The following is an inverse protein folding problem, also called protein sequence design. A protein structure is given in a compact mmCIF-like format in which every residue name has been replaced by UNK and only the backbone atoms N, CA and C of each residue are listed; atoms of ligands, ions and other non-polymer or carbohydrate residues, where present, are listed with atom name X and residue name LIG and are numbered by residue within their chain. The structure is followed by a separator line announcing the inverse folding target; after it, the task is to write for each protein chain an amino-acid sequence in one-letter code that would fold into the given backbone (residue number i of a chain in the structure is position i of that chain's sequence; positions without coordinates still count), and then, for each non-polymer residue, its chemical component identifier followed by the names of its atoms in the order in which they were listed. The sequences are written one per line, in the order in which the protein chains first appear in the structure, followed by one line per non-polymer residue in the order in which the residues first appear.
data_IF_395406534866
#
_entry.id   IF_395406534866
#
_cell.length_a   1.000
_cell.length_b   1.000
_cell.length_c   1.000
_cell.angle_alpha   90.00
_cell.angle_beta   90.00
_cell.angle_gamma   90.00
#
_symmetry.space_group_name_H-M   'P 1'
#
loop_
_entity.id
_entity.type
_entity.pdbx_description
1 polymer ?
#
# COMPACT_ATOMS: atom_id res chain seq x y z
N UNK A 1 40.78 -35.23 -10.29
CA UNK A 1 39.92 -33.77 -10.68
C UNK A 1 38.86 -34.05 -11.22
N UNK A 2 37.33 -34.18 -10.33
CA UNK A 2 36.10 -34.55 -11.08
C UNK A 2 35.55 -33.30 -11.32
N UNK A 3 35.13 -33.69 -12.56
CA UNK A 3 33.92 -32.88 -13.44
C UNK A 3 33.15 -32.05 -12.05
N UNK A 4 33.88 -30.62 -12.36
CA UNK A 4 32.74 -29.43 -11.52
C UNK A 4 31.74 -30.13 -12.35
N UNK A 5 30.39 -30.62 -11.90
CA UNK A 5 29.36 -29.94 -12.39
C UNK A 5 29.18 -28.88 -12.87
N UNK A 6 29.01 -28.11 -13.83
CA UNK A 6 28.21 -27.19 -14.17
C UNK A 6 27.08 -26.63 -13.36
N UNK A 7 27.20 -26.21 -11.90
CA UNK A 7 25.65 -25.67 -11.54
C UNK A 7 24.87 -25.21 -12.67
N UNK A 8 23.67 -26.20 -12.86
CA UNK A 8 22.46 -25.33 -13.57
C UNK A 8 21.96 -24.26 -13.05
N UNK A 9 22.30 -23.14 -14.20
CA UNK A 9 21.41 -21.64 -13.60
C UNK A 9 20.11 -21.98 -13.19
N UNK A 10 20.05 -21.81 -11.68
CA UNK A 10 18.21 -22.24 -11.51
C UNK A 10 17.46 -20.73 -11.12
N UNK A 11 16.35 -20.46 -11.22
CA UNK A 11 15.89 -19.44 -10.90
C UNK A 11 15.72 -18.98 -9.61
N UNK A 12 15.40 -18.06 -9.35
CA UNK A 12 15.50 -17.16 -7.54
C UNK A 12 13.79 -18.05 -6.99
N UNK A 13 13.91 -18.08 -5.57
CA UNK A 13 12.85 -18.61 -5.14
C UNK A 13 12.46 -19.86 -5.24
N UNK A 14 13.96 -20.77 -4.78
CA UNK A 14 13.60 -22.36 -5.00
C UNK A 14 12.55 -22.78 -6.29
N UNK A 15 12.59 -21.87 -7.15
CA UNK A 15 11.60 -22.42 -8.61
C UNK A 15 13.06 -22.83 -8.88
N UNK A 16 12.41 -24.09 -9.81
CA UNK A 16 13.39 -24.82 -11.45
C UNK A 16 12.87 -24.04 -11.94
N UNK A 17 14.07 -24.27 -13.06
CA UNK A 17 14.03 -24.13 -14.82
C UNK A 17 11.99 -24.84 -15.45
N UNK A 18 11.89 -26.00 -14.48
CA UNK A 18 10.47 -26.39 -15.40
C UNK A 18 9.50 -25.93 -14.97
N UNK A 19 9.63 -25.47 -13.77
CA UNK A 19 8.08 -24.65 -13.09
C UNK A 19 8.50 -23.23 -13.64
N UNK A 20 9.20 -22.68 -13.89
CA UNK A 20 9.50 -21.30 -14.45
C UNK A 20 8.69 -21.27 -16.02
N UNK A 21 9.40 -22.62 -16.66
CA UNK A 21 8.75 -23.03 -17.77
C UNK A 21 7.44 -23.15 -18.04
N UNK A 22 6.71 -23.98 -16.55
CA UNK A 22 5.23 -24.13 -16.87
C UNK A 22 4.49 -22.90 -16.13
N UNK A 23 4.61 -21.94 -15.20
CA UNK A 23 4.45 -20.63 -14.88
C UNK A 23 4.17 -19.83 -16.29
N UNK A 24 5.17 -19.43 -17.08
CA UNK A 24 5.27 -19.22 -18.28
C UNK A 24 4.04 -20.07 -19.65
N UNK A 25 4.10 -20.93 -19.55
CA UNK A 25 3.18 -21.71 -20.35
C UNK A 25 1.70 -21.46 -19.89
N UNK A 26 1.79 -21.62 -18.19
CA UNK A 26 0.09 -21.34 -18.03
C UNK A 26 -0.38 -20.05 -18.84
N UNK A 27 0.27 -18.83 -18.41
CA UNK A 27 -0.08 -17.67 -18.41
C UNK A 27 -0.29 -17.38 -20.05
N UNK A 28 0.41 -18.24 -20.72
CA UNK A 28 0.53 -17.64 -22.06
C UNK A 28 -0.74 -18.56 -23.00
N UNK A 29 -1.58 -19.59 -22.06
CA UNK A 29 -2.67 -20.33 -22.47
C UNK A 29 -3.85 -19.73 -22.04
N UNK A 30 -3.36 -19.03 -20.56
CA UNK A 30 -4.99 -18.42 -19.66
C UNK A 30 -5.12 -16.86 -20.39
N UNK A 31 -4.30 -16.24 -21.06
CA UNK A 31 -4.00 -15.10 -21.41
C UNK A 31 -4.92 -15.15 -22.77
N UNK A 32 -5.28 -16.03 -23.72
CA UNK A 32 -6.24 -16.37 -24.65
C UNK A 32 -7.69 -17.02 -24.43
N UNK A 33 -8.43 -16.49 -24.37
CA UNK A 33 -9.63 -16.97 -23.96
C UNK A 33 -10.46 -17.35 -25.22
N UNK A 34 -10.57 -18.68 -25.54
CA UNK A 34 -10.73 -19.80 -26.62
C UNK A 34 -12.28 -19.55 -26.85
N UNK A 35 -12.96 -19.80 -25.67
CA UNK A 35 -14.41 -19.29 -25.48
C UNK A 35 -14.92 -18.28 -26.20
N UNK A 36 -14.36 -17.24 -25.47
CA UNK A 36 -14.79 -15.51 -25.97
C UNK A 36 -14.41 -15.03 -27.00
N UNK A 37 -13.43 -15.96 -27.80
CA UNK A 37 -12.27 -15.18 -28.80
C UNK A 37 -11.47 -14.10 -28.75
N UNK A 38 -11.13 -13.82 -27.70
CA UNK A 38 -10.75 -12.73 -27.12
C UNK A 38 -9.35 -12.53 -26.41
N UNK A 39 -8.89 -11.66 -25.87
CA UNK A 39 -7.85 -11.26 -24.67
C UNK A 39 -8.20 -11.16 -23.53
N UNK A 40 -7.78 -11.99 -22.15
CA UNK A 40 -7.98 -12.02 -21.45
C UNK A 40 -7.34 -10.69 -20.77
N UNK A 41 -7.98 -9.61 -20.60
CA UNK A 41 -6.75 -8.10 -20.08
C UNK A 41 -7.20 -8.20 -18.09
N UNK A 42 -7.94 -9.47 -17.33
CA UNK A 42 -7.71 -9.64 -16.45
C UNK A 42 -6.33 -10.97 -15.88
N UNK A 43 -5.47 -11.40 -16.95
CA UNK A 43 -4.34 -11.69 -17.17
C UNK A 43 -2.92 -10.53 -17.21
N UNK A 44 -3.39 -9.61 -17.48
CA UNK A 44 -2.19 -8.68 -17.88
C UNK A 44 -1.37 -8.20 -16.25
N UNK A 45 -1.86 -8.11 -15.28
CA UNK A 45 -0.89 -7.54 -13.96
C UNK A 45 -0.01 -8.92 -13.54
N UNK A 46 -0.57 -10.25 -14.16
CA UNK A 46 0.10 -11.65 -13.27
C UNK A 46 1.16 -11.59 -14.64
N UNK A 47 0.81 -11.18 -15.73
CA UNK A 47 2.01 -10.96 -16.83
C UNK A 47 2.86 -9.96 -16.01
N UNK A 48 2.87 -8.82 -16.20
CA UNK A 48 3.82 -7.95 -15.43
C UNK A 48 4.29 -7.89 -14.26
N UNK A 49 3.61 -8.81 -12.97
CA UNK A 49 4.18 -9.21 -12.34
C UNK A 49 5.26 -10.34 -12.66
N UNK A 50 4.88 -11.50 -12.93
CA UNK A 50 6.24 -12.08 -13.43
C UNK A 50 7.21 -12.14 -14.22
N UNK A 51 6.85 -10.89 -15.30
CA UNK A 51 8.18 -10.41 -15.99
C UNK A 51 9.05 -9.51 -15.39
N UNK A 52 8.02 -8.68 -14.62
CA UNK A 52 9.25 -8.20 -13.24
C UNK A 52 10.04 -8.58 -12.56
N UNK A 53 9.59 -9.84 -12.24
CA UNK A 53 10.09 -10.57 -10.90
C UNK A 53 11.21 -11.43 -11.54
N UNK A 54 11.14 -11.74 -12.83
CA UNK A 54 12.11 -12.46 -14.18
C UNK A 54 13.28 -11.36 -14.09
N UNK A 55 12.84 -10.73 -14.40
CA UNK A 55 14.19 -8.86 -14.67
C UNK A 55 14.74 -8.84 -13.39
N UNK A 56 14.41 -8.67 -12.13
CA UNK A 56 15.08 -8.46 -11.06
C UNK A 56 15.76 -9.38 -10.10
N UNK A 57 15.17 -10.55 -10.22
CA UNK A 57 15.62 -11.94 -9.53
C UNK A 57 16.26 -12.72 -10.53
N UNK A 58 16.11 -12.87 -11.93
CA UNK A 58 16.50 -14.02 -12.77
C UNK A 58 17.65 -13.35 -13.76
N UNK A 59 17.79 -12.30 -13.92
CA UNK A 59 18.50 -11.39 -14.75
C UNK A 59 19.83 -12.77 -15.10
N UNK A 60 20.62 -13.01 -14.22
CA UNK A 60 21.52 -14.46 -14.55
C UNK A 60 21.15 -15.66 -15.30
N UNK A 61 20.01 -15.64 -15.02
CA UNK A 61 19.36 -16.29 -16.61
C UNK A 61 19.77 -16.31 -18.22
N UNK A 62 20.06 -14.47 -18.11
CA UNK A 62 20.28 -14.28 -19.84
C UNK A 62 18.80 -14.62 -20.49
N UNK A 63 17.80 -14.73 -20.41
CA UNK A 63 16.37 -14.52 -21.17
C UNK A 63 16.07 -13.52 -22.22
N UNK A 64 15.89 -13.66 -22.74
CA UNK A 64 15.66 -13.21 -24.21
C UNK A 64 14.68 -12.32 -24.18
N UNK A 65 13.93 -10.87 -24.82
CA UNK A 65 12.98 -10.68 -24.74
C UNK A 65 12.29 -10.06 -23.21
N UNK A 66 13.22 -9.55 -22.31
CA UNK A 66 12.49 -9.43 -21.23
C UNK A 66 11.77 -7.95 -21.02
N UNK A 67 13.14 -6.70 -22.18
CA UNK A 67 12.91 -5.51 -21.67
C UNK A 67 11.31 -5.12 -22.51
N UNK A 68 11.63 -6.03 -23.90
CA UNK A 68 10.07 -5.82 -24.66
C UNK A 68 8.62 -5.98 -23.39
N UNK A 69 8.99 -7.12 -23.19
CA UNK A 69 7.98 -7.94 -22.76
C UNK A 69 7.48 -7.03 -21.77
N UNK A 70 8.44 -6.32 -21.12
CA UNK A 70 8.55 -5.63 -19.10
C UNK A 70 7.98 -3.84 -20.30
N UNK A 71 8.16 -3.37 -20.99
CA UNK A 71 7.73 -2.26 -21.47
C UNK A 71 6.28 -2.31 -21.90
N UNK A 72 5.96 -3.38 -22.74
CA UNK A 72 4.31 -3.51 -23.18
C UNK A 72 3.87 -3.57 -21.74
N UNK A 73 3.87 -4.58 -20.81
CA UNK A 73 3.15 -5.43 -19.99
C UNK A 73 2.85 -3.74 -18.81
N UNK A 74 3.72 -3.48 -18.27
CA UNK A 74 4.15 -2.12 -17.44
C UNK A 74 3.04 -0.89 -18.03
N UNK A 75 2.91 -0.96 -19.43
CA UNK A 75 2.14 0.31 -19.73
C UNK A 75 1.02 0.02 -19.92
N UNK A 76 0.77 -1.23 -19.73
CA UNK A 76 -0.59 -1.76 -19.73
C UNK A 76 -1.26 -1.96 -17.92
N UNK A 77 -0.30 -2.26 -17.87
CA UNK A 77 -0.61 -2.83 -16.22
C UNK A 77 -0.85 -1.25 -15.60
N UNK A 78 0.21 -0.56 -15.75
CA UNK A 78 -0.30 1.19 -15.38
C UNK A 78 -1.90 1.53 -15.23
N UNK A 79 -2.10 1.11 -16.51
CA UNK A 79 -4.07 1.80 -16.42
C UNK A 79 -4.97 0.55 -16.26
N UNK A 80 -4.78 -0.52 -15.85
CA UNK A 80 -5.34 -1.57 -15.45
C UNK A 80 -5.24 -1.67 -13.88
N UNK A 81 -4.23 -1.86 -13.00
CA UNK A 81 -4.31 -2.22 -11.77
C UNK A 81 -4.88 -1.05 -11.06
N UNK A 82 -4.96 -0.14 -10.62
CA UNK A 82 -5.52 1.08 -10.27
C UNK A 82 -7.09 0.55 -10.16
N UNK A 83 -7.51 -0.03 -11.50
CA UNK A 83 -9.05 -0.03 -11.79
C UNK A 83 -9.27 -1.10 -11.32
N UNK A 84 -8.62 -2.47 -11.04
CA UNK A 84 -8.85 -3.76 -10.14
C UNK A 84 -9.84 -2.92 -8.96
N UNK A 85 -9.21 -2.20 -8.50
CA UNK A 85 -9.68 -1.17 -6.75
C UNK A 85 -11.19 -0.26 -7.09
N UNK A 86 -11.51 -0.62 -8.66
CA UNK A 86 -12.58 0.14 -9.06
C UNK A 86 -12.36 1.16 -9.92
N UNK A 87 -13.39 1.04 -10.90
CA UNK A 87 -13.44 2.32 -12.11
C UNK A 87 -13.64 3.90 -11.68
N UNK A 88 -15.13 3.95 -11.80
CA UNK A 88 -15.11 4.92 -10.77
C UNK A 88 -15.87 5.31 -9.23
N UNK A 89 -15.09 6.56 -8.38
CA UNK A 89 -15.41 7.04 -7.41
C UNK A 89 -16.12 6.07 -6.49
N UNK A 90 -17.24 5.68 -6.71
CA UNK A 90 -18.50 5.25 -5.95
C UNK A 90 -17.62 3.67 -5.88
N UNK A 91 -17.42 3.03 -6.66
CA UNK A 91 -16.69 2.06 -6.88
C UNK A 91 -15.63 1.38 -6.25
N UNK A 92 -14.53 2.84 -6.20
CA UNK A 92 -13.42 2.89 -5.50
C UNK A 92 -13.58 3.06 -3.91
N UNK A 93 -14.52 3.71 -3.42
CA UNK A 93 -15.00 4.28 -2.34
C UNK A 93 -15.58 2.85 -1.79
N UNK A 94 -16.41 1.80 -2.25
CA UNK A 94 -16.96 0.69 -1.96
C UNK A 94 -16.37 -0.70 -1.76
N UNK A 95 -14.99 -0.84 -2.43
CA UNK A 95 -13.80 -1.95 -2.21
C UNK A 95 -13.16 -1.31 -1.91
N UNK A 96 -12.89 0.24 -1.28
CA UNK A 96 -11.40 0.61 -0.50
C UNK A 96 -12.51 0.62 0.95
N UNK A 97 -13.23 0.68 0.93
CA UNK A 97 -13.57 0.59 2.57
C UNK A 97 -14.21 -0.64 3.03
N UNK A 98 -14.80 -1.91 2.52
CA UNK A 98 -14.61 -3.18 2.42
C UNK A 98 -13.28 -3.59 2.90
N UNK A 99 -12.18 -3.57 2.15
CA UNK A 99 -11.24 -4.11 2.51
C UNK A 99 -10.13 -3.56 3.36
N UNK A 100 -10.24 -1.75 3.52
CA UNK A 100 -9.08 -1.34 4.60
C UNK A 100 -9.91 -1.10 6.02
N UNK A 101 -11.17 -1.93 6.16
CA UNK A 101 -12.27 -1.71 7.57
C UNK A 101 -11.53 -1.80 8.72
N UNK A 102 -10.71 -3.09 8.33
CA UNK A 102 -10.19 -3.70 9.62
C UNK A 102 -8.99 -2.40 9.90
N UNK A 103 -7.80 -2.04 9.55
CA UNK A 103 -6.89 -1.42 9.04
C UNK A 103 -7.13 0.01 9.94
N UNK A 104 -8.50 0.75 9.16
CA UNK A 104 -8.68 1.94 9.34
C UNK A 104 -9.42 2.04 10.89
N UNK A 105 -10.26 1.20 11.46
CA UNK A 105 -10.10 0.43 12.93
C UNK A 105 -9.01 0.73 13.79
N UNK A 106 -8.06 -0.11 13.23
CA UNK A 106 -6.42 0.13 14.45
C UNK A 106 -6.10 1.23 13.83
N UNK A 107 -5.65 1.99 13.21
CA UNK A 107 -5.32 3.61 12.80
C UNK A 107 -6.35 4.57 13.43
N UNK A 108 -7.73 4.45 13.98
CA UNK A 108 -8.29 5.25 14.85
C UNK A 108 -8.02 5.27 16.34
N UNK A 109 -7.47 4.01 16.58
CA UNK A 109 -7.81 3.25 17.88
C UNK A 109 -6.49 3.85 18.41
N UNK A 110 -5.39 3.83 17.15
CA UNK A 110 -3.93 4.32 17.46
C UNK A 110 -3.95 6.02 17.90
N UNK A 111 -4.89 6.10 17.08
CA UNK A 111 -4.85 8.17 17.24
C UNK A 111 -5.33 8.40 18.18
N UNK A 112 -6.57 7.89 18.81
CA UNK A 112 -7.08 8.06 20.04
C UNK A 112 -6.29 7.47 21.06
N UNK A 113 -5.36 7.08 21.22
CA UNK A 113 -3.92 6.30 22.19
C UNK A 113 -3.00 7.67 21.73
N UNK A 114 -2.53 8.30 20.73
CA UNK A 114 -1.94 9.41 20.40
C UNK A 114 -1.94 10.20 21.23
N UNK A 115 -3.54 10.43 21.35
CA UNK A 115 -4.24 11.62 21.87
C UNK A 115 -4.46 11.75 23.78
N UNK A 116 -4.44 10.48 24.21
CA UNK A 116 -3.98 10.05 25.46
C UNK A 116 -5.51 9.76 25.89
N UNK A 117 -6.38 9.29 25.00
CA UNK A 117 -7.93 9.07 25.59
C UNK A 117 -8.01 7.67 26.05
N UNK A 118 -6.92 7.10 26.04
CA UNK A 118 -6.88 5.30 26.53
C UNK A 118 -5.46 5.45 27.40
N UNK A 119 -5.84 4.59 28.20
CA UNK A 119 -5.12 4.21 29.33
C UNK A 119 -4.22 3.43 28.82
N UNK A 120 -4.63 2.67 28.04
CA UNK A 120 -4.20 0.93 27.94
C UNK A 120 -3.46 0.84 26.69
N UNK A 121 -2.07 1.43 26.93
CA UNK A 121 -0.92 1.02 25.86
C UNK A 121 -0.78 -0.30 25.45
N UNK A 122 -1.88 -0.74 24.78
CA UNK A 122 -1.33 -2.60 24.69
C UNK A 122 -0.64 -2.51 23.78
N UNK A 123 0.34 -3.18 23.54
CA UNK A 123 1.27 -4.14 22.37
C UNK A 123 -0.01 -5.39 22.74
N UNK A 124 0.14 -6.36 21.42
CA UNK A 124 -1.04 -7.15 21.38
C UNK A 124 -0.56 -8.19 22.99
N UNK A 125 -1.65 -8.38 24.00
CA UNK A 125 -1.35 -8.86 25.52
C UNK A 125 -0.88 -10.55 25.16
N UNK A 126 -1.17 -11.22 24.48
CA UNK A 126 -0.42 -12.31 24.28
C UNK A 126 0.50 -12.43 23.76
N UNK A 127 1.24 -11.47 22.84
CA UNK A 127 2.87 -11.49 22.78
C UNK A 127 3.54 -10.19 23.56
N UNK A 128 2.85 -9.71 24.22
CA UNK A 128 3.26 -8.83 26.00
C UNK A 128 3.68 -9.56 27.03
N UNK A 129 2.76 -10.65 27.01
CA UNK A 129 3.00 -11.70 28.67
C UNK A 129 4.20 -12.61 28.64
N UNK A 130 3.82 -13.23 26.91
CA UNK A 130 4.46 -14.53 26.88
C UNK A 130 5.78 -14.39 26.86
N UNK A 131 6.10 -13.83 26.16
CA UNK A 131 8.05 -14.13 25.67
C UNK A 131 8.95 -13.52 26.26
N UNK A 132 9.06 -12.49 27.49
CA UNK A 132 9.69 -11.84 28.22
C UNK A 132 10.12 -10.55 27.34
N UNK A 133 10.33 -10.89 26.17
CA UNK A 133 11.32 -10.14 25.15
C UNK A 133 11.10 -8.34 25.41
N UNK A 134 9.72 -7.95 25.53
CA UNK A 134 9.26 -6.79 25.90
C UNK A 134 10.08 -6.05 26.96
N UNK A 135 10.81 -5.41 27.09
CA UNK A 135 11.45 -4.61 28.45
C UNK A 135 10.37 -3.71 29.10
N UNK A 136 9.35 -3.43 28.66
CA UNK A 136 8.39 -2.39 29.22
C UNK A 136 7.17 -2.41 28.72
N UNK A 137 6.38 -3.52 29.48
CA UNK A 137 4.74 -3.62 28.96
C UNK A 137 3.89 -2.60 29.02
N UNK A 138 4.44 -1.54 30.02
CA UNK A 138 3.39 -0.49 30.14
C UNK A 138 3.67 0.90 29.30
N UNK A 139 4.67 0.85 28.74
CA UNK A 139 5.21 1.78 27.54
C UNK A 139 4.14 2.64 26.54
N UNK A 140 3.78 3.46 26.36
CA UNK A 140 3.32 3.65 25.44
C UNK A 140 3.72 3.61 24.00
N UNK A 141 3.03 3.25 23.04
CA UNK A 141 3.79 2.78 21.46
C UNK A 141 3.35 3.84 20.61
N UNK A 142 4.66 4.68 20.51
CA UNK A 142 4.59 5.59 19.73
C UNK A 142 4.80 5.96 18.40
N UNK A 143 5.28 4.16 17.91
CA UNK A 143 4.98 3.94 16.32
C UNK A 143 4.97 2.61 16.16
N UNK A 144 3.77 2.32 15.03
CA UNK A 144 3.18 1.40 14.43
C UNK A 144 3.49 0.95 13.37
N UNK A 145 3.60 -0.35 12.82
CA UNK A 145 4.55 -0.47 11.28
C UNK A 145 3.50 -1.67 11.02
N UNK A 146 2.54 -1.25 9.94
CA UNK A 146 1.24 -2.16 9.19
C UNK A 146 2.22 -2.62 7.82
N UNK A 147 2.83 -4.42 8.03
CA UNK A 147 2.76 -4.61 6.83
C UNK A 147 1.55 -4.96 5.70
N UNK A 148 1.15 -4.88 4.54
CA UNK A 148 -0.07 -4.81 4.07
C UNK A 148 0.40 -5.12 2.78
N UNK A 149 0.29 -5.59 1.32
CA UNK A 149 -0.12 -5.76 0.11
C UNK A 149 -0.34 -4.78 -0.69
N UNK A 150 0.24 -4.29 -1.89
CA UNK A 150 -0.34 -3.49 -3.11
C UNK A 150 -1.72 -3.20 -2.76
N UNK A 151 -2.43 -4.26 -3.03
CA UNK A 151 -3.82 -4.09 -3.15
C UNK A 151 -4.33 -2.91 -2.22
N UNK A 152 -3.99 -3.84 -0.90
CA UNK A 152 -4.44 -2.92 0.48
C UNK A 152 -4.01 -1.56 0.39
N UNK A 153 -2.84 -0.84 -0.34
CA UNK A 153 -2.37 0.65 -0.73
C UNK A 153 -2.99 0.98 -1.74
N UNK A 154 -3.35 0.43 -2.56
CA UNK A 154 -4.76 1.11 -3.32
C UNK A 154 -5.91 1.62 -3.10
N UNK A 155 -6.54 0.71 -2.51
CA UNK A 155 -7.35 0.78 -1.92
C UNK A 155 -7.52 1.55 -0.87
N UNK A 156 -6.50 1.64 0.49
CA UNK A 156 -6.52 2.63 1.10
C UNK A 156 -6.59 4.45 0.78
N UNK A 157 -5.37 4.11 -0.78
CA UNK A 157 -5.28 5.44 -1.21
C UNK A 157 -6.77 6.05 -1.71
N UNK A 158 -7.52 4.78 -2.22
CA UNK A 158 -9.00 5.56 -3.25
C UNK A 158 -9.50 6.18 -1.67
N UNK A 159 -9.65 5.58 -0.68
CA UNK A 159 -10.50 5.91 0.56
C UNK A 159 -9.95 7.18 1.32
N UNK A 160 -8.55 7.17 1.16
CA UNK A 160 -8.57 8.68 1.40
C UNK A 160 -8.43 9.98 0.57
N UNK A 161 -8.07 9.39 -0.85
CA UNK A 161 -8.33 10.78 -1.80
C UNK A 161 -10.07 10.95 -2.12
N UNK A 162 -10.52 10.30 -1.97
CA UNK A 162 -12.30 10.46 -2.59
C UNK A 162 -12.93 10.68 -1.30
N UNK A 163 -13.71 11.43 -1.34
CA UNK A 163 -14.58 11.84 -0.09
C UNK A 163 -16.28 11.10 -0.10
N UNK A 164 -16.35 10.24 0.96
CA UNK A 164 -17.55 9.58 1.15
C UNK A 164 -19.08 10.27 1.32
N UNK A 165 -18.61 11.84 1.16
CA UNK A 165 -19.52 12.79 1.67
C UNK A 165 -20.15 13.28 0.43
N UNK A 166 -19.33 13.15 -0.94
CA UNK A 166 -19.46 13.76 -1.71
C UNK A 166 -19.18 15.22 -2.34
N UNK A 167 -18.32 15.81 -1.17
CA UNK A 167 -17.68 17.09 -0.49
C UNK A 167 -16.12 16.75 -0.79
N UNK A 168 -15.20 16.90 -1.57
CA UNK A 168 -14.20 16.35 -1.86
C UNK A 168 -12.93 17.52 -1.08
N UNK A 169 -13.41 18.54 -0.61
CA UNK A 169 -13.09 19.39 0.77
C UNK A 169 -12.63 18.33 2.02
N UNK A 170 -13.80 17.40 2.36
CA UNK A 170 -14.00 16.60 3.33
C UNK A 170 -12.87 15.49 3.37
N UNK A 171 -12.05 14.84 2.02
CA UNK A 171 -11.35 14.20 2.29
C UNK A 171 -9.83 14.65 2.64
N UNK A 172 -9.11 13.61 3.41
CA UNK A 172 -7.89 13.88 4.19
C UNK A 172 -6.64 14.45 3.25
N UNK A 173 -6.57 13.58 1.87
CA UNK A 173 -5.87 14.01 0.92
C UNK A 173 -6.23 15.36 0.04
N UNK A 174 -4.92 16.08 -0.02
CA UNK A 174 -5.15 17.82 -0.97
C UNK A 174 -5.35 17.57 -2.46
N UNK A 175 -5.95 17.86 -3.11
CA UNK A 175 -6.05 18.18 -4.72
C UNK A 175 -5.14 18.29 -5.21
N UNK A 176 -3.90 18.99 -4.89
CA UNK A 176 -2.71 18.59 -5.29
C UNK A 176 -2.15 17.47 -5.28
N UNK A 177 -2.32 16.54 -4.36
CA UNK A 177 -1.94 15.43 -3.97
C UNK A 177 -2.80 13.99 -4.64
N UNK A 178 -3.96 14.31 -4.77
CA UNK A 178 -4.69 13.31 -5.40
C UNK A 178 -3.96 13.55 -7.25
N UNK A 179 -3.76 14.75 -7.83
CA UNK A 179 -3.08 14.48 -9.10
C UNK A 179 -1.76 13.61 -8.75
N UNK A 180 -0.92 14.26 -8.17
CA UNK A 180 0.12 13.39 -7.38
C UNK A 180 0.00 11.85 -7.66
N UNK A 181 -1.02 11.16 -6.52
CA UNK A 181 -1.33 10.17 -6.76
C UNK A 181 -1.65 9.37 -8.21
N UNK A 182 -2.91 9.96 -8.86
CA UNK A 182 -3.01 9.91 -9.97
C UNK A 182 -1.60 9.47 -10.98
N UNK A 183 -0.80 10.10 -10.87
CA UNK A 183 0.46 10.14 -11.92
C UNK A 183 1.65 9.09 -11.29
N UNK A 184 1.16 8.20 -10.27
CA UNK A 184 1.74 6.98 -9.70
C UNK A 184 1.86 6.05 -10.82
N UNK A 185 2.57 5.80 -11.41
CA UNK A 185 2.15 4.44 -12.46
C UNK A 185 2.39 3.26 -11.75
N UNK A 186 2.74 2.67 -10.95
CA UNK A 186 3.20 1.74 -9.81
C UNK A 186 2.97 2.19 -8.23
N UNK A 187 2.57 0.87 -7.49
CA UNK A 187 3.22 0.88 -5.94
C UNK A 187 4.33 -0.03 -5.72
N UNK A 188 5.49 0.63 -5.88
CA UNK A 188 6.39 -0.83 -6.46
C UNK A 188 7.04 -1.07 -4.29
N UNK A 189 7.70 -2.18 -4.07
CA UNK A 189 8.10 -2.82 -3.26
C UNK A 189 8.91 -1.37 -2.41
N UNK A 190 8.63 -1.44 -1.28
CA UNK A 190 8.45 -0.44 -0.20
C UNK A 190 7.90 0.82 -0.05
N UNK A 191 6.79 0.62 -0.74
CA UNK A 191 5.87 1.69 -1.00
C UNK A 191 5.33 2.10 0.52
N UNK A 192 4.98 3.00 1.03
CA UNK A 192 4.55 3.59 2.81
C UNK A 192 3.86 4.51 2.90
N UNK A 193 3.03 4.86 3.61
CA UNK A 193 2.00 6.03 3.74
C UNK A 193 2.63 6.04 5.29
N UNK A 194 2.97 7.31 5.94
CA UNK A 194 2.69 7.62 7.18
C UNK A 194 2.18 8.41 7.80
N UNK A 195 1.43 7.93 8.79
CA UNK A 195 0.59 8.83 9.14
C UNK A 195 1.20 9.44 10.68
N UNK A 196 1.36 10.63 10.60
CA UNK A 196 2.45 11.51 11.98
C UNK A 196 0.97 12.14 12.46
N UNK A 197 1.17 11.80 13.82
CA UNK A 197 0.37 13.12 14.70
C UNK A 197 1.68 14.11 15.64
N UNK A 198 1.03 15.05 15.58
CA UNK A 198 1.63 16.27 16.12
C UNK A 198 0.82 17.02 17.08
N UNK A 199 1.58 17.32 18.42
CA UNK A 199 1.11 18.12 19.42
C UNK A 199 1.20 19.28 19.21
N UNK A 200 1.05 20.43 19.20
CA UNK A 200 1.11 21.83 19.84
C UNK A 200 1.51 22.25 20.36
N UNK A 201 2.61 22.41 21.28
CA UNK A 201 3.25 23.16 22.16
C UNK A 201 3.26 24.27 22.41
N UNK A 202 2.60 24.98 23.62
CA UNK A 202 2.85 26.57 23.87
C UNK A 202 1.26 26.91 24.87
N UNK A 203 0.36 26.19 25.27
CA UNK A 203 -0.80 26.17 25.89
C UNK A 203 -0.55 26.10 27.12
N UNK A 204 -0.82 26.60 28.38
CA UNK A 204 -0.86 26.46 29.89
C UNK A 204 -2.08 25.24 29.63
N UNK A 205 -1.70 24.29 30.39
CA UNK A 205 -2.85 23.26 30.70
C UNK A 205 -3.83 23.76 31.59
N UNK A 206 -4.76 23.97 30.81
CA UNK A 206 -6.12 24.45 31.19
C UNK A 206 -7.27 23.76 31.01
N UNK A 207 -8.26 23.46 31.66
CA UNK A 207 -9.26 22.56 31.10
C UNK A 207 -9.95 22.39 30.10
N UNK A 208 -9.63 24.00 29.40
CA UNK A 208 -9.90 24.16 27.95
C UNK A 208 -9.14 23.36 26.56
N UNK A 209 -7.59 23.95 27.04
CA UNK A 209 -6.56 22.91 26.42
C UNK A 209 -6.74 21.17 26.01
N UNK A 210 -7.54 20.73 27.25
CA UNK A 210 -7.06 19.05 26.71
C UNK A 210 -9.04 18.71 26.18
N UNK A 211 -9.30 20.01 25.55
CA UNK A 211 -10.76 19.78 24.54
C UNK A 211 -10.53 20.95 23.27
N UNK A 212 -9.41 21.53 23.11
CA UNK A 212 -8.83 21.75 21.80
C UNK A 212 -8.80 20.91 20.44
N UNK A 213 -9.94 21.58 19.43
CA UNK A 213 -9.64 20.17 18.51
C UNK A 213 -8.26 20.57 17.42
N UNK A 214 -7.66 21.83 17.60
CA UNK A 214 -6.52 22.37 17.35
C UNK A 214 -5.09 21.89 17.95
N UNK A 215 -5.20 20.84 19.04
CA UNK A 215 -4.24 20.71 19.70
C UNK A 215 -3.16 19.16 19.06
N UNK A 216 -3.60 18.81 18.19
CA UNK A 216 -3.43 17.65 17.76
C UNK A 216 -3.55 17.89 16.28
N UNK A 217 -2.61 17.56 15.40
CA UNK A 217 -2.60 17.75 13.83
C UNK A 217 -2.12 16.46 13.44
N UNK A 218 -2.71 16.51 12.37
CA UNK A 218 -2.06 14.41 11.17
C UNK A 218 -1.78 15.43 10.06
N UNK A 219 -0.20 14.53 9.68
CA UNK A 219 0.12 14.40 8.77
C UNK A 219 0.15 13.33 7.74
N UNK A 220 -0.59 13.17 6.77
CA UNK A 220 -0.78 11.97 5.71
C UNK A 220 1.03 12.48 4.84
N UNK A 221 1.85 11.47 4.68
CA UNK A 221 2.77 11.53 3.48
C UNK A 221 2.98 9.75 3.11
N UNK A 222 2.88 9.94 1.50
CA UNK A 222 3.36 8.79 0.75
C UNK A 222 4.49 8.52 -0.08
N UNK A 223 5.31 7.53 -0.26
CA UNK A 223 6.13 7.30 -0.99
C UNK A 223 5.67 6.14 -1.94
N UNK A 224 5.78 6.17 -3.61
CA UNK A 224 5.61 5.23 -4.16
C UNK A 224 6.67 4.30 -4.02
N UNK A 225 7.43 3.86 -3.50
CA UNK A 225 8.76 2.86 -3.19
C UNK A 225 9.96 2.60 -3.60
N UNK A 226 9.96 1.84 -4.49
CA UNK A 226 11.20 1.50 -5.02
C UNK A 226 11.76 2.64 -6.40
N UNK A 227 12.40 3.62 -6.45
CA UNK A 227 12.77 3.96 -7.49
C UNK A 227 14.26 2.96 -8.29
N UNK A 228 13.74 2.60 -9.60
CA UNK A 228 15.10 1.86 -10.43
C UNK A 228 14.31 1.35 -11.49
N UNK A 229 15.65 0.14 -12.84
CA UNK A 229 15.02 0.32 -13.54
C UNK A 229 15.05 -1.74 -13.34
N UNK A 230 14.55 -2.47 -13.43
CA UNK A 230 14.07 -3.58 -12.84
C UNK A 230 15.14 -4.45 -13.29
N UNK A 231 15.72 -3.71 -14.25
CA UNK A 231 17.08 -4.77 -15.21
C UNK A 231 18.22 -4.39 -14.35
N UNK A 232 18.34 -3.37 -13.61
CA UNK A 232 19.78 -3.01 -13.34
C UNK A 232 20.29 -3.91 -12.13
N UNK A 233 21.19 -4.22 -11.89
CA UNK A 233 22.00 -5.39 -10.95
C UNK A 233 21.30 -4.64 -10.06
N UNK A 234 21.27 -4.96 -8.69
CA UNK A 234 21.23 -4.01 -7.33
C UNK A 234 21.88 -4.89 -6.26
N UNK A 235 23.09 -4.34 -5.52
CA UNK A 235 24.12 -4.85 -4.52
C UNK A 235 24.02 -4.03 -3.21
N UNK A 236 24.30 -4.41 -2.20
CA UNK A 236 24.43 -3.88 -0.74
C UNK A 236 25.12 -2.61 -0.95
N UNK A 237 26.03 -2.52 -2.10
CA UNK A 237 26.85 -1.32 -1.71
C UNK A 237 26.42 -0.12 -3.19
N UNK A 238 25.26 -0.68 -4.22
CA UNK A 238 24.27 -0.06 -4.78
C UNK A 238 22.81 -0.44 -4.85
N UNK A 239 22.58 0.20 -3.23
CA UNK A 239 21.04 -0.07 -2.98
C UNK A 239 19.91 0.42 -3.91
N UNK A 240 19.24 0.04 -4.53
CA UNK A 240 17.84 0.09 -4.84
C UNK A 240 17.50 1.14 -4.39
N UNK A 241 17.10 2.63 -4.72
CA UNK A 241 16.70 4.14 -4.68
C UNK A 241 15.24 4.11 -3.84
N UNK A 242 14.69 4.84 -3.34
CA UNK A 242 13.04 4.65 -3.10
C UNK A 242 12.68 6.62 -2.80
N UNK A 243 11.47 6.33 -3.48
CA UNK A 243 11.19 7.45 -4.15
C UNK A 243 10.68 8.45 -2.59
N UNK A 244 10.99 9.84 -2.55
CA UNK A 244 11.05 10.49 -0.89
C UNK A 244 9.50 10.75 -1.08
N UNK A 245 9.73 10.84 0.34
CA UNK A 245 8.38 11.01 0.94
C UNK A 245 7.54 11.99 0.55
N UNK A 246 6.65 12.20 0.52
CA UNK A 246 5.89 13.68 -0.29
C UNK A 246 4.47 13.74 0.67
N UNK A 247 4.33 14.83 1.69
CA UNK A 247 3.01 14.94 2.50
C UNK A 247 1.79 15.20 1.02
N UNK A 248 0.66 14.10 1.43
CA UNK A 248 -0.52 14.25 0.76
C UNK A 248 -1.04 14.71 1.15
N UNK A 249 -1.31 15.12 3.06
CA UNK A 249 -3.02 15.63 3.16
C UNK A 249 -2.99 17.11 3.00
N UNK A 250 -4.08 17.41 3.75
CA UNK A 250 -4.80 19.01 3.04
C UNK A 250 -4.16 19.69 3.81
N UNK A 251 -3.77 20.77 3.71
CA UNK A 251 -3.17 21.90 5.17
C UNK A 251 -4.28 21.88 6.41
N UNK A 252 -3.41 21.69 7.47
CA UNK A 252 -4.51 22.19 9.03
C UNK A 252 -5.27 21.12 9.39
N UNK A 253 -5.20 19.66 8.62
CA UNK A 253 -5.85 18.51 9.00
C UNK A 253 -5.53 18.20 10.66
N UNK A 254 -6.55 18.30 11.07
CA UNK A 254 -6.68 18.22 12.62
C UNK A 254 -6.72 16.37 13.13
N UNK A 255 -6.38 16.15 14.18
CA UNK A 255 -6.63 14.83 14.53
C UNK A 255 -8.10 14.16 14.62
N UNK A 256 -8.85 14.84 15.37
CA UNK A 256 -10.34 15.25 15.18
C UNK A 256 -11.06 15.14 13.67
N UNK A 257 -10.57 15.94 12.96
CA UNK A 257 -10.81 15.96 11.50
C UNK A 257 -10.76 13.94 11.05
N UNK A 258 -9.86 13.46 11.15
CA UNK A 258 -9.49 12.54 10.40
C UNK A 258 -9.87 11.78 10.79
N UNK A 259 -9.72 11.20 12.07
CA UNK A 259 -10.88 10.25 13.09
C UNK A 259 -11.94 10.43 12.83
N UNK A 260 -13.07 11.54 12.67
CA UNK A 260 -14.69 11.38 11.85
C UNK A 260 -14.44 11.00 10.98
N UNK A 261 -13.60 11.83 9.71
CA UNK A 261 -13.52 11.07 8.48
C UNK A 261 -13.48 9.51 7.85
N UNK A 262 -12.48 8.74 8.93
CA UNK A 262 -12.29 7.47 8.96
C UNK A 262 -13.71 6.84 9.73
N UNK A 263 -14.70 7.59 10.54
CA UNK A 263 -15.69 7.19 11.04
C UNK A 263 -16.42 7.07 9.92
N UNK A 264 -16.84 8.01 9.79
CA UNK A 264 -17.74 8.21 8.06
C UNK A 264 -17.77 7.51 7.32
N UNK A 265 -16.13 6.85 6.71
CA UNK A 265 -16.04 5.95 5.78
C UNK A 265 -16.31 4.62 6.45
N UNK A 266 -16.34 3.94 7.22
CA UNK A 266 -16.50 2.84 7.82
C UNK A 266 -17.84 2.61 7.99
N UNK A 267 -18.80 4.09 8.47
CA UNK A 267 -20.00 3.70 8.29
C UNK A 267 -20.70 3.85 7.01
N UNK A 268 -20.16 4.51 5.96
CA UNK A 268 -20.55 3.99 4.44
C UNK A 268 -20.34 3.21 4.09
N UNK A 269 -18.99 2.23 4.86
CA UNK A 269 -19.33 0.56 3.65
C UNK A 269 -20.53 -0.34 5.03
N UNK A 270 -21.59 0.28 5.81
CA UNK A 270 -21.98 -0.54 6.55
C UNK A 270 -23.79 -0.20 5.77
N UNK A 271 -23.81 1.25 5.40
CA UNK A 271 -25.00 1.07 4.52
C UNK A 271 -25.07 0.01 3.32
N UNK A 272 -26.02 -0.31 3.48
CA UNK A 272 -26.35 -1.27 1.98
C UNK A 272 -26.53 -0.65 1.08
N UNK A 273 -26.17 -1.09 -0.22
CA UNK A 273 -26.20 -0.08 -1.24
C UNK A 273 -27.67 -0.03 -1.45
N UNK A 274 -28.07 1.14 -2.04
CA UNK A 274 -29.64 1.46 -2.50
C UNK A 274 -29.71 1.09 -3.87
N UNK A 275 -30.89 0.47 -3.60
CA UNK A 275 -31.07 -0.62 -5.34
C UNK A 275 -31.35 0.96 -5.85
N UNK A 276 -30.64 1.29 -7.65
CA UNK A 276 -31.34 2.19 -8.42
C UNK A 276 -32.49 1.41 -8.87
#
# INVERSE_FOLDING_TARGET
MGPSSKKKKEPCGRETLEMMRERWAKLYRDFYSKKHNTYDLSKIPDIHDCIRYDAMHNAHLYLSGIRELLDISASLAHALVPQEYGIDVHEKLHIGTNMCRSLLKKVRDDLDLARGFNITHRLNPTFATTDHLIKSAHRSVRTRLYFTSESHLHTLLNVLRHSVTGQDENAPVSREAVKFIEDIPELCYMTHIVVRVFERGGFVCTLLHSLDPHRFRVELSLSPGATGDPLTEFSPKEPLTVAPLKVISREGLTCQEFQDYICSVIAFGNSKPQPE
#
